data_IF_845038437950
#
_entry.id   IF_845038437950
#
_cell.length_a   1.000
_cell.length_b   1.000
_cell.length_c   1.000
_cell.angle_alpha   90.00
_cell.angle_beta   90.00
_cell.angle_gamma   90.00
#
_symmetry.space_group_name_H-M   'P 1'
#
loop_
_entity.id
_entity.type
_entity.pdbx_description
1 polymer ?
#
# COMPACT_ATOMS: atom_id res chain seq x y z
N UNK A 1 -10.21 -15.99 12.63
CA UNK A 1 -8.78 -15.75 12.99
C UNK A 1 -8.42 -14.16 13.17
N UNK A 2 -7.71 -13.62 13.93
CA UNK A 2 -7.44 -12.47 14.58
C UNK A 2 -6.92 -11.69 13.08
N UNK A 3 -6.47 -12.23 12.12
CA UNK A 3 -6.00 -11.38 10.52
C UNK A 3 -7.45 -11.37 9.24
N UNK A 4 -8.50 -11.88 9.72
CA UNK A 4 -9.52 -11.76 9.02
C UNK A 4 -10.50 -10.58 8.99
N UNK A 5 -10.31 -10.30 7.79
CA UNK A 5 -11.30 -8.90 7.40
C UNK A 5 -12.46 -9.40 7.60
N UNK A 6 -13.49 -8.72 8.14
CA UNK A 6 -15.04 -8.46 8.16
C UNK A 6 -15.13 -7.13 7.82
N UNK A 7 -16.42 -7.23 6.95
CA UNK A 7 -17.09 -5.65 7.29
C UNK A 7 -18.07 -5.94 6.65
N UNK A 8 -18.92 -4.46 6.68
CA UNK A 8 -20.34 -4.30 6.50
C UNK A 8 -20.27 -3.88 4.50
N UNK A 9 -21.18 -4.44 3.87
CA UNK A 9 -21.18 -4.41 2.93
C UNK A 9 -22.39 -3.40 2.21
N UNK A 10 -22.65 -2.81 1.31
CA UNK A 10 -23.95 -2.07 0.64
C UNK A 10 -24.86 -3.07 -0.29
N UNK A 11 -25.85 -3.29 0.07
CA UNK A 11 -26.54 -4.50 -0.55
C UNK A 11 -26.81 -4.18 -2.38
N UNK A 12 -26.66 -5.45 -2.98
CA UNK A 12 -26.86 -5.25 -4.37
C UNK A 12 -27.83 -6.49 -4.88
N UNK A 13 -28.22 -5.42 -5.97
CA UNK A 13 -29.44 -6.26 -6.59
C UNK A 13 -28.76 -7.46 -7.55
N UNK A 14 -29.59 -8.25 -8.46
CA UNK A 14 -29.48 -9.17 -9.02
C UNK A 14 -28.18 -8.89 -10.30
N UNK A 15 -28.23 -7.28 -10.92
CA UNK A 15 -27.67 -7.04 -12.15
C UNK A 15 -26.42 -6.44 -11.30
N UNK A 16 -26.59 -6.05 -9.95
CA UNK A 16 -25.07 -6.16 -9.64
C UNK A 16 -25.34 -4.18 -9.10
N UNK A 17 -26.45 -3.34 -9.16
CA UNK A 17 -26.46 -2.17 -8.47
C UNK A 17 -26.31 -1.78 -7.19
N UNK A 18 -26.23 -1.00 -7.08
CA UNK A 18 -26.25 -0.74 -5.16
C UNK A 18 -27.60 0.06 -4.80
N UNK A 19 -28.28 -1.17 -3.61
CA UNK A 19 -29.59 -0.98 -3.51
C UNK A 19 -29.95 0.38 -2.98
N UNK A 20 -30.70 1.48 -2.89
CA UNK A 20 -31.63 2.48 -2.21
C UNK A 20 -32.84 2.17 -1.56
N UNK A 21 -32.88 2.41 -0.35
CA UNK A 21 -34.76 2.32 0.11
C UNK A 21 -35.82 3.15 -0.35
N UNK A 22 -36.64 3.52 0.07
CA UNK A 22 -37.82 4.06 -0.34
C UNK A 22 -37.61 5.56 0.02
N UNK A 23 -36.52 5.95 0.83
CA UNK A 23 -36.18 7.26 1.33
C UNK A 23 -35.23 7.55 0.63
N UNK A 24 -34.51 7.27 -0.32
CA UNK A 24 -33.43 7.46 -1.06
C UNK A 24 -31.99 6.89 -0.21
N UNK A 25 -31.97 6.26 1.01
CA UNK A 25 -30.63 6.06 1.63
C UNK A 25 -30.28 4.26 1.14
N UNK A 26 -28.98 4.54 1.48
CA UNK A 26 -28.39 3.42 0.65
C UNK A 26 -28.92 1.63 2.00
N UNK A 27 -28.94 0.65 1.19
CA UNK A 27 -28.97 0.03 2.31
C UNK A 27 -27.51 -1.23 2.13
N UNK A 28 -27.94 -0.90 3.79
CA UNK A 28 -26.90 -1.76 4.45
C UNK A 28 -26.84 -3.37 4.78
N UNK A 29 -25.65 -4.36 4.15
CA UNK A 29 -25.92 -5.49 5.15
C UNK A 29 -25.97 -5.53 6.17
N UNK A 30 -26.83 -6.26 7.64
CA UNK A 30 -27.11 -6.51 8.66
C UNK A 30 -25.78 -7.00 9.25
N UNK A 31 -25.24 -7.91 8.72
CA UNK A 31 -24.03 -8.59 9.02
C UNK A 31 -22.83 -8.43 8.26
N UNK A 32 -22.13 -8.19 9.14
CA UNK A 32 -20.60 -8.13 8.16
C UNK A 32 -20.14 -9.46 7.41
N UNK A 33 -19.44 -9.17 6.10
CA UNK A 33 -19.22 -10.49 5.54
C UNK A 33 -17.59 -10.50 5.68
N UNK A 34 -16.93 -11.77 5.89
CA UNK A 34 -15.05 -11.93 5.32
C UNK A 34 -14.70 -11.67 3.91
N UNK A 35 -14.00 -10.58 4.08
CA UNK A 35 -13.74 -9.95 2.54
C UNK A 35 -12.04 -10.07 2.52
N UNK A 36 -11.23 -10.86 3.51
CA UNK A 36 -10.45 -11.56 2.96
C UNK A 36 -9.11 -11.46 4.72
N UNK A 37 -7.62 -11.50 4.37
CA UNK A 37 -7.11 -12.09 5.31
C UNK A 37 -6.33 -10.88 5.13
N UNK A 38 -5.63 -9.97 6.65
CA UNK A 38 -4.49 -9.11 6.08
C UNK A 38 -3.22 -9.58 5.65
N UNK A 39 -2.92 -10.86 6.23
CA UNK A 39 -1.89 -11.52 6.10
C UNK A 39 -1.59 -11.92 4.39
N UNK A 40 0.16 -12.13 3.86
CA UNK A 40 0.25 -12.24 2.80
C UNK A 40 -0.03 -13.86 2.54
N UNK A 41 0.04 -14.38 1.89
CA UNK A 41 -0.32 -15.58 0.93
C UNK A 41 1.26 -16.52 1.41
N UNK A 42 2.06 -15.44 0.90
CA UNK A 42 3.54 -15.56 0.96
C UNK A 42 4.03 -14.73 0.99
N UNK A 43 5.40 -14.25 0.92
CA UNK A 43 6.51 -13.09 0.69
C UNK A 43 7.64 -14.10 0.09
N UNK A 44 8.21 -13.29 -0.80
CA UNK A 44 9.38 -13.65 -1.28
C UNK A 44 10.76 -12.47 -1.71
N UNK A 45 11.70 -12.96 -1.16
CA UNK A 45 13.15 -12.06 -1.12
C UNK A 45 14.24 -12.52 -1.91
N UNK A 46 14.80 -12.07 -2.80
CA UNK A 46 15.65 -12.51 -3.84
C UNK A 46 16.72 -11.25 -3.95
N UNK A 47 17.81 -12.04 -3.12
CA UNK A 47 19.00 -10.95 -3.40
C UNK A 47 20.05 -11.47 -4.17
N UNK A 48 20.57 -10.67 -4.45
CA UNK A 48 21.75 -10.70 -5.78
C UNK A 48 23.23 -10.12 -5.80
N UNK A 49 24.40 -10.58 -5.26
CA UNK A 49 25.78 -9.58 -4.91
C UNK A 49 26.42 -10.38 -6.49
N UNK A 50 26.55 -9.28 -7.34
CA UNK A 50 27.72 -9.61 -8.11
C UNK A 50 29.44 -8.62 -7.89
N UNK A 51 30.32 -9.06 -8.09
CA UNK A 51 31.55 -8.83 -7.89
C UNK A 51 32.70 -9.15 -8.96
N UNK A 52 33.50 -8.38 -9.45
CA UNK A 52 34.44 -8.32 -10.68
C UNK A 52 35.07 -7.39 -10.29
N UNK A 53 36.71 -7.24 -10.41
CA UNK A 53 37.38 -6.99 -10.25
C UNK A 53 37.67 -5.37 -9.78
N UNK A 54 37.23 -6.04 -8.24
CA UNK A 54 37.02 -4.72 -7.46
C UNK A 54 35.42 -3.96 -7.17
N UNK A 55 35.05 -4.08 -8.58
CA UNK A 55 33.60 -3.78 -8.43
C UNK A 55 32.34 -4.53 -7.40
N UNK A 56 31.65 -4.24 -7.18
CA UNK A 56 31.00 -4.85 -6.07
C UNK A 56 29.19 -4.38 -6.88
N UNK A 57 28.36 -5.01 -7.01
CA UNK A 57 26.68 -4.36 -7.36
C UNK A 57 26.02 -5.29 -6.82
N UNK A 58 25.02 -5.12 -6.02
CA UNK A 58 23.82 -5.71 -4.88
C UNK A 58 22.73 -4.85 -6.02
N UNK A 59 21.67 -5.85 -5.25
CA UNK A 59 20.08 -5.85 -5.24
C UNK A 59 19.47 -6.60 -4.52
N UNK A 60 17.99 -6.15 -3.62
CA UNK A 60 17.43 -6.63 -3.56
C UNK A 60 15.60 -6.56 -3.56
N UNK A 61 14.96 -7.19 -4.69
CA UNK A 61 14.05 -7.45 -4.73
C UNK A 61 12.96 -8.08 -3.55
N UNK A 62 11.48 -7.56 -3.13
CA UNK A 62 10.80 -7.57 -2.08
C UNK A 62 9.52 -8.08 -3.14
N UNK A 63 8.66 -9.07 -2.91
CA UNK A 63 7.72 -9.58 -3.43
C UNK A 63 6.66 -9.50 -2.51
N UNK A 64 5.86 -9.11 -1.72
CA UNK A 64 4.46 -9.54 -0.64
C UNK A 64 3.35 -9.89 -1.55
N UNK A 65 2.80 -11.07 -1.76
CA UNK A 65 1.54 -11.47 -2.74
C UNK A 65 0.37 -12.10 -1.63
N UNK A 66 -0.65 -11.50 -2.01
CA UNK A 66 -2.38 -11.39 -1.37
C UNK A 66 -1.81 -10.40 0.11
N UNK A 67 -3.10 -10.47 0.85
CA UNK A 67 -3.25 -9.79 1.67
C UNK A 67 -4.05 -8.85 1.47
N UNK A 68 -4.84 -8.36 2.35
CA UNK A 68 -5.59 -7.31 2.48
C UNK A 68 -5.61 -5.55 3.33
N UNK A 69 -5.48 -4.42 2.87
CA UNK A 69 -5.28 -3.18 3.45
C UNK A 69 -6.43 -2.69 3.09
N UNK A 70 -6.66 -1.91 4.29
CA UNK A 70 -7.82 -1.18 4.43
C UNK A 70 -7.33 0.44 4.50
N UNK A 71 -7.63 1.35 3.52
CA UNK A 71 -7.68 2.74 3.56
C UNK A 71 -8.25 3.52 4.00
N UNK A 72 -8.40 3.74 5.42
CA UNK A 72 -9.06 4.60 6.25
C UNK A 72 -9.04 5.82 5.68
N UNK A 73 -7.39 6.74 5.56
CA UNK A 73 -7.20 7.24 5.23
C UNK A 73 -7.99 8.20 3.67
N UNK A 74 -8.76 6.79 3.13
CA UNK A 74 -9.28 7.69 1.90
C UNK A 74 -10.66 7.63 2.42
N UNK A 75 -11.12 6.52 2.70
CA UNK A 75 -12.75 6.34 3.78
C UNK A 75 -12.74 7.73 4.24
N UNK A 76 -12.14 8.51 4.80
CA UNK A 76 -11.95 9.90 5.61
C UNK A 76 -12.19 10.85 4.62
N UNK A 77 -11.15 11.43 3.43
CA UNK A 77 -10.77 11.84 3.02
C UNK A 77 -12.36 12.15 1.76
N UNK A 78 -12.84 10.86 1.08
CA UNK A 78 -13.99 10.76 0.60
C UNK A 78 -15.76 10.78 1.68
N UNK A 79 -15.48 10.50 2.79
CA UNK A 79 -17.11 10.70 3.62
C UNK A 79 -16.31 12.36 4.11
N UNK A 80 -15.34 13.13 3.86
CA UNK A 80 -15.59 14.69 4.11
C UNK A 80 -15.94 15.25 2.88
N UNK A 81 -15.99 14.18 1.89
CA UNK A 81 -16.08 14.95 0.77
C UNK A 81 -14.91 15.97 -0.32
N UNK A 82 -13.78 15.96 -0.04
CA UNK A 82 -12.16 16.61 -0.53
C UNK A 82 -12.02 15.73 -1.22
N UNK A 83 -12.02 14.42 -1.58
CA UNK A 83 -11.45 13.87 -2.54
C UNK A 83 -11.72 13.82 -3.47
N UNK A 84 -11.22 13.93 -5.03
CA UNK A 84 -11.28 13.95 -6.26
C UNK A 84 -12.30 12.90 -6.47
N UNK A 85 -12.66 11.70 -6.45
CA UNK A 85 -13.94 10.83 -6.94
C UNK A 85 -15.33 11.31 -6.16
N UNK A 86 -15.26 12.12 -4.92
CA UNK A 86 -16.40 12.89 -4.39
C UNK A 86 -16.40 14.14 -4.87
N UNK A 87 -15.94 15.05 -5.65
CA UNK A 87 -15.79 15.59 -6.77
C UNK A 87 -16.50 15.99 -7.83
N UNK A 88 -15.88 14.52 -8.24
CA UNK A 88 -16.06 14.13 -9.64
C UNK A 88 -17.87 13.40 -9.40
N UNK A 89 -18.34 13.18 -8.41
CA UNK A 89 -19.49 12.34 -7.70
C UNK A 89 -20.74 13.74 -8.42
N UNK A 90 -19.90 14.78 -7.87
CA UNK A 90 -20.84 16.05 -7.60
C UNK A 90 -21.30 16.60 -8.65
N UNK A 91 -20.14 16.50 -9.30
CA UNK A 91 -20.50 17.22 -11.03
C UNK A 91 -20.97 16.34 -11.94
N UNK A 92 -21.01 14.68 -11.80
CA UNK A 92 -21.92 14.18 -12.55
C UNK A 92 -23.52 14.13 -11.58
N UNK A 93 -23.52 14.59 -10.87
CA UNK A 93 -25.02 14.47 -10.28
C UNK A 93 -25.71 13.27 -9.47
N UNK A 94 -24.54 13.17 -9.28
CA UNK A 94 -24.49 11.64 -7.56
C UNK A 94 -23.84 10.09 -8.32
N UNK A 95 -23.72 9.10 -7.79
CA UNK A 95 -23.49 7.94 -7.75
C UNK A 95 -24.89 7.06 -8.59
N UNK A 96 -24.25 6.56 -9.17
CA UNK A 96 -25.36 5.53 -9.92
C UNK A 96 -26.22 4.73 -9.04
N UNK A 97 -26.90 4.44 -8.51
CA UNK A 97 -27.82 3.27 -8.17
C UNK A 97 -28.80 2.57 -8.82
N UNK A 98 -29.45 1.54 -8.34
CA UNK A 98 -31.02 0.90 -8.80
C UNK A 98 -31.82 1.55 -8.83
N UNK A 99 -31.99 2.62 -8.97
CA UNK A 99 -33.32 3.69 -8.95
C UNK A 99 -33.05 4.70 -9.32
N UNK A 100 -31.70 5.36 -10.19
CA UNK A 100 -31.18 6.19 -10.68
C UNK A 100 -30.09 6.43 -10.00
N UNK A 101 -29.47 7.80 -9.46
CA UNK A 101 -28.62 8.47 -8.93
C UNK A 101 -28.96 8.41 -7.67
N UNK A 102 -28.14 8.03 -6.12
CA UNK A 102 -28.00 8.79 -5.08
C UNK A 102 -27.13 10.28 -5.18
N UNK A 103 -27.52 11.19 -4.11
CA UNK A 103 -26.62 12.04 -4.17
C UNK A 103 -25.14 11.63 -4.01
N UNK A 104 -24.15 12.58 -3.87
CA UNK A 104 -22.82 12.46 -3.59
C UNK A 104 -22.59 12.02 -2.10
N UNK A 105 -23.00 13.06 -1.66
CA UNK A 105 -22.77 13.51 0.16
C UNK A 105 -23.48 12.65 0.67
N UNK A 106 -24.73 11.60 0.66
CA UNK A 106 -25.25 10.38 0.60
C UNK A 106 -24.74 9.54 0.73
N UNK A 107 -23.82 9.15 -0.72
CA UNK A 107 -23.20 8.26 -1.15
C UNK A 107 -21.88 8.13 0.24
N UNK A 108 -21.06 8.83 -0.31
CA UNK A 108 -19.73 8.89 0.34
C UNK A 108 -19.69 9.47 2.30
N UNK A 109 -20.34 9.71 2.60
CA UNK A 109 -21.14 10.20 4.39
C UNK A 109 -21.15 8.70 4.65
N UNK A 110 -22.14 7.80 3.82
CA UNK A 110 -22.40 6.08 4.49
C UNK A 110 -21.17 5.72 4.19
N UNK A 111 -20.68 5.28 2.77
CA UNK A 111 -19.02 4.51 2.57
C UNK A 111 -17.87 4.65 3.62
N UNK A 112 -18.48 6.14 3.93
CA UNK A 112 -16.80 6.63 4.77
C UNK A 112 -16.65 6.99 6.27
N UNK A 113 -17.49 7.87 6.52
CA UNK A 113 -17.63 7.97 7.99
C UNK A 113 -19.20 6.97 8.50
N UNK A 114 -19.58 6.44 7.33
CA UNK A 114 -20.66 6.36 8.09
C UNK A 114 -20.03 4.61 8.46
N UNK A 115 -18.66 4.39 8.19
CA UNK A 115 -17.88 2.74 8.20
C UNK A 115 -18.01 1.62 7.81
N UNK A 116 -18.52 2.02 6.55
CA UNK A 116 -18.93 1.12 5.26
C UNK A 116 -17.99 0.36 4.41
N UNK A 117 -16.61 0.14 5.32
CA UNK A 117 -15.28 0.42 4.73
C UNK A 117 -14.77 -1.07 3.61
N UNK A 118 -15.98 -1.57 3.44
CA UNK A 118 -16.20 -2.57 1.86
C UNK A 118 -15.05 -2.29 0.77
N UNK A 119 -15.69 -0.59 0.23
CA UNK A 119 -15.09 -0.05 -0.92
C UNK A 119 -13.63 0.75 -0.24
N UNK A 120 -12.88 0.36 0.82
CA UNK A 120 -11.66 1.00 0.98
C UNK A 120 -10.60 -0.20 1.35
N UNK A 121 -11.16 -1.40 1.02
CA UNK A 121 -10.32 -2.44 1.04
C UNK A 121 -9.59 -2.80 -0.29
N UNK A 122 -8.27 -2.43 -0.27
CA UNK A 122 -7.70 -2.82 -1.75
C UNK A 122 -6.66 -4.35 -1.19
N UNK A 123 -5.96 -4.79 -1.90
CA UNK A 123 -5.26 -6.23 -2.21
C UNK A 123 -3.83 -5.52 -2.00
N UNK A 124 -3.23 -6.34 -0.94
CA UNK A 124 -1.65 -5.69 -0.59
C UNK A 124 -0.35 -6.20 -1.46
N UNK A 125 -1.05 -6.81 -2.50
CA UNK A 125 0.21 -7.27 -3.36
C UNK A 125 1.09 -6.18 -4.13
N UNK A 126 2.37 -6.14 -3.59
CA UNK A 126 3.85 -5.39 -3.98
C UNK A 126 4.81 -5.98 -4.36
N UNK A 127 5.41 -5.20 -5.27
CA UNK A 127 6.62 -5.93 -6.09
C UNK A 127 7.62 -4.55 -5.40
N UNK A 128 8.80 -4.72 -4.82
CA UNK A 128 9.49 -3.71 -4.69
C UNK A 128 11.09 -3.37 -4.72
N UNK A 129 11.63 -3.17 -5.34
CA UNK A 129 13.38 -2.73 -5.42
C UNK A 129 13.72 -2.01 -3.80
N UNK A 130 13.58 -3.27 -3.03
CA UNK A 130 14.13 -2.58 -1.44
C UNK A 130 14.98 -2.13 -1.10
N UNK A 131 16.84 -2.90 -2.06
CA UNK A 131 17.82 -2.40 -2.00
C UNK A 131 18.61 -2.52 -3.02
N UNK A 132 19.79 -1.31 -3.61
CA UNK A 132 20.23 -1.46 -3.93
C UNK A 132 21.89 -0.79 -3.93
N UNK A 133 22.59 -1.07 -4.05
CA UNK A 133 24.52 -1.08 -3.81
C UNK A 133 25.21 -1.15 -5.09
N UNK A 134 26.24 -0.01 -4.80
CA UNK A 134 26.97 -0.13 -6.06
C UNK A 134 28.43 0.16 -5.16
N UNK A 135 29.66 -0.52 -5.26
CA UNK A 135 30.92 -0.28 -4.87
C UNK A 135 32.20 -0.69 -5.70
N UNK A 136 32.98 0.04 -4.88
CA UNK A 136 34.55 -0.21 -5.82
C UNK A 136 35.65 -0.24 -4.38
N UNK A 137 36.51 -1.62 -4.80
CA UNK A 137 37.29 -1.33 -3.62
C UNK A 137 38.86 -1.34 -4.37
N UNK A 138 39.26 -0.25 -3.88
CA UNK A 138 40.67 0.94 -4.11
C UNK A 138 41.69 -0.37 -3.55
N UNK A 139 42.84 -0.88 -4.78
CA UNK A 139 43.44 -1.90 -4.34
C UNK A 139 44.61 -1.36 -3.11
N UNK A 140 45.37 -2.32 -2.02
CA UNK A 140 46.42 -1.96 -1.69
C UNK A 140 47.04 -1.55 -2.34
N UNK A 141 48.17 -1.53 -3.77
CA UNK A 141 48.26 -1.09 -3.83
C UNK A 141 48.94 0.41 -5.00
N UNK A 142 47.85 0.73 -4.52
CA UNK A 142 47.94 2.44 -4.80
C UNK A 142 48.09 3.30 -3.65
N UNK A 143 48.00 2.18 -2.44
CA UNK A 143 48.53 3.09 -1.04
C UNK A 143 49.11 2.06 -0.53
N UNK A 144 50.84 2.45 -1.52
CA UNK A 144 52.06 1.54 -0.49
C UNK A 144 51.83 0.52 -0.02
N UNK A 145 50.81 -0.56 -0.66
CA UNK A 145 50.31 -1.84 0.36
C UNK A 145 50.32 -1.30 1.99
N UNK A 146 50.03 -0.44 2.26
CA UNK A 146 49.33 -0.09 3.79
C UNK A 146 48.15 -0.53 3.95
N UNK A 147 46.74 0.43 2.93
CA UNK A 147 45.25 -0.10 3.12
C UNK A 147 44.80 -0.20 2.21
N UNK A 148 43.33 -0.82 2.12
CA UNK A 148 42.53 -0.72 0.93
C UNK A 148 41.46 0.31 1.39
N UNK A 149 40.98 1.12 0.57
CA UNK A 149 39.66 1.45 0.37
C UNK A 149 38.31 0.98 -0.26
N UNK A 150 37.24 0.62 0.42
CA UNK A 150 36.08 0.52 -0.28
C UNK A 150 35.16 1.56 0.03
N UNK A 151 34.68 1.93 -1.09
CA UNK A 151 33.72 2.90 -1.39
C UNK A 151 32.09 2.28 -1.99
N UNK A 152 31.38 2.78 -1.16
CA UNK A 152 29.92 2.29 -1.66
C UNK A 152 29.33 3.10 -1.76
N UNK A 153 28.09 3.29 -2.46
CA UNK A 153 26.65 3.75 -2.46
C UNK A 153 25.76 3.06 -2.44
N UNK A 154 24.58 3.12 -1.51
CA UNK A 154 23.74 2.31 -1.36
C UNK A 154 22.36 2.86 -1.60
N UNK A 155 21.23 2.61 -1.74
CA UNK A 155 19.75 3.30 -1.87
C UNK A 155 18.87 2.36 -1.40
N UNK A 156 17.95 2.83 -0.67
CA UNK A 156 17.13 1.97 -0.14
C UNK A 156 15.58 2.07 -0.77
N UNK A 157 15.04 1.05 -0.58
CA UNK A 157 13.24 1.38 -1.09
C UNK A 157 13.41 2.33 -2.56
N UNK A 158 14.14 2.02 -3.02
CA UNK A 158 14.17 3.15 -4.49
C UNK A 158 13.24 2.93 -5.42
N UNK A 159 12.15 1.76 -5.25
CA UNK A 159 11.60 1.61 -6.57
C UNK A 159 9.95 0.92 -6.25
N UNK A 160 8.93 0.93 -6.41
CA UNK A 160 7.73 0.11 -5.89
C UNK A 160 7.69 -0.13 -7.40
N UNK A 161 7.61 -1.41 -7.93
CA UNK A 161 7.62 -2.04 -9.12
C UNK A 161 6.28 -2.71 -9.56
N UNK A 162 5.68 -2.61 -8.68
CA UNK A 162 4.06 -3.72 -8.88
C UNK A 162 3.26 -2.99 -7.54
N UNK A 163 2.38 -2.30 -7.68
CA UNK A 163 1.13 -1.99 -5.95
C UNK A 163 -0.38 -2.69 -7.37
N UNK A 164 -1.00 -2.95 -5.84
CA UNK A 164 -2.28 -3.55 -6.40
C UNK A 164 -3.37 -2.40 -5.57
N UNK A 165 -2.99 -1.44 -4.62
CA UNK A 165 -3.44 -0.64 -3.99
C UNK A 165 -2.76 0.47 -4.41
N UNK A 166 -3.54 1.67 -4.33
CA UNK A 166 -3.22 3.43 -5.02
C UNK A 166 -2.34 4.00 -4.02
N UNK A 167 -2.27 3.46 -2.84
CA UNK A 167 -1.21 3.99 -1.68
C UNK A 167 0.00 2.90 -1.46
N UNK A 168 1.16 2.99 -0.92
CA UNK A 168 1.94 2.18 -0.18
C UNK A 168 1.60 1.13 0.16
N UNK A 169 1.25 -0.28 0.63
CA UNK A 169 0.29 -0.86 1.15
C UNK A 169 0.96 -1.47 2.51
N UNK A 170 2.66 -1.03 2.63
CA UNK A 170 3.59 -1.28 3.82
C UNK A 170 3.27 -0.48 4.88
N UNK A 171 2.90 0.88 4.33
CA UNK A 171 2.47 1.86 5.36
C UNK A 171 1.26 1.79 6.42
N UNK A 172 1.38 0.50 7.21
CA UNK A 172 0.58 0.21 8.10
C UNK A 172 1.02 1.31 9.39
N UNK A 173 -0.47 1.64 10.18
CA UNK A 173 -0.40 2.85 11.02
C UNK A 173 0.20 2.10 12.53
N UNK A 174 -0.17 0.87 12.59
CA UNK A 174 0.48 -0.33 13.72
C UNK A 174 0.66 -1.39 13.43
N UNK A 175 1.69 -2.19 14.16
CA UNK A 175 2.18 -3.72 13.85
C UNK A 175 1.18 -4.37 15.05
N UNK A 176 0.33 -4.08 15.62
CA UNK A 176 -0.64 -4.67 16.56
C UNK A 176 -1.58 -5.59 15.72
N UNK A 177 -1.79 -6.45 16.54
CA UNK A 177 -2.54 -7.75 15.90
C UNK A 177 -4.04 -7.19 15.67
N UNK A 178 -4.53 -5.91 16.26
CA UNK A 178 -6.05 -5.06 15.71
C UNK A 178 -6.03 -4.04 14.30
N UNK A 179 -4.75 -3.63 14.67
CA UNK A 179 -4.56 -2.28 13.69
C UNK A 179 -3.79 -2.48 12.70
N UNK A 180 -2.89 -4.02 12.51
CA UNK A 180 -2.33 -4.17 11.20
C UNK A 180 -3.11 -4.23 10.11
N UNK A 181 -2.56 -3.61 8.84
CA UNK A 181 -3.03 -3.71 7.40
C UNK A 181 -3.96 -2.36 7.71
N UNK A 182 -4.02 -1.45 8.38
CA UNK A 182 -4.91 -0.39 8.47
C UNK A 182 -3.98 1.46 7.82
N UNK A 183 -4.37 1.54 6.71
CA UNK A 183 -3.52 2.82 6.71
C UNK A 183 -4.70 4.30 6.89
N UNK A 184 -4.03 4.68 8.14
CA UNK A 184 -4.31 5.75 8.13
C UNK A 184 -3.45 6.64 8.73
N UNK A 185 -3.48 8.13 7.80
CA UNK A 185 -2.56 9.13 7.56
C UNK A 185 -1.46 9.19 7.26
N UNK A 186 -0.84 7.87 6.79
CA UNK A 186 0.71 7.41 7.63
C UNK A 186 1.11 7.60 5.80
N UNK A 187 2.34 8.16 6.17
CA UNK A 187 3.21 8.41 5.33
C UNK A 187 3.99 7.94 4.71
N UNK A 188 3.88 7.52 3.23
CA UNK A 188 4.62 6.20 2.48
C UNK A 188 6.13 6.46 3.01
N UNK A 189 6.73 4.76 2.49
CA UNK A 189 7.93 4.92 3.19
C UNK A 189 9.06 5.65 2.37
N UNK A 190 9.70 5.84 2.72
CA UNK A 190 10.82 6.95 2.62
C UNK A 190 12.19 6.53 1.89
N UNK A 191 12.57 6.66 0.64
CA UNK A 191 13.40 6.75 0.02
C UNK A 191 15.00 7.27 0.72
N UNK A 192 16.06 6.46 0.81
CA UNK A 192 16.94 7.14 1.81
C UNK A 192 18.79 6.28 0.88
N UNK A 193 18.73 7.61 0.23
CA UNK A 193 20.34 7.44 0.17
C UNK A 193 21.78 7.18 0.98
N UNK A 194 22.79 6.95 1.11
CA UNK A 194 23.86 6.58 1.59
C UNK A 194 25.12 6.43 0.80
N UNK A 195 26.52 6.65 1.46
CA UNK A 195 27.50 6.29 0.59
C UNK A 195 28.23 5.98 1.83
N UNK A 196 29.11 4.79 1.78
CA UNK A 196 29.77 4.28 2.92
C UNK A 196 31.74 4.51 2.40
N UNK A 197 32.47 4.84 3.66
CA UNK A 197 33.92 4.69 3.26
C UNK A 197 34.38 3.56 4.25
N UNK A 198 34.43 2.32 4.03
CA UNK A 198 35.59 1.64 4.56
C UNK A 198 36.92 1.76 4.86
N UNK A 199 37.82 1.97 5.27
CA UNK A 199 39.29 1.68 5.32
C UNK A 199 40.15 0.28 5.99
N UNK A 200 40.31 -0.34 5.30
CA UNK A 200 40.97 -1.67 5.85
C UNK A 200 42.61 -2.05 5.29
N UNK A 201 43.22 -2.17 7.01
CA UNK A 201 44.42 -1.64 6.91
C UNK A 201 45.36 -3.26 6.62
#
# INVERSE_FOLDING_TARGET
AASDVYKRQIKKDEDGNYLVNAGGKLEIAALSQKVGSVLPKYTLSMNNDFRYKGFRAGFQLHARVGGKVLSATQAYLDGYGVSKASAEARDNGGVPVNQGKVDAETWYTTIGTGKVYSHYIYNATNIRLQEASIGYTLPKRWFRDVCSIDISLVGRNLWLIYCKAPFDPESASSTDTYYQGIDFFMQPSLRSYGFSVKLNF
#
